data_IF_100176355428
#
_entry.id   IF_100176355428
#
_cell.length_a   1.000
_cell.length_b   1.000
_cell.length_c   1.000
_cell.angle_alpha   90.00
_cell.angle_beta   90.00
_cell.angle_gamma   90.00
#
_symmetry.space_group_name_H-M   'P 1'
#
loop_
_entity.id
_entity.type
_entity.pdbx_description
1 polymer ?
#
# COMPACT_ATOMS: atom_id res chain seq x y z
N UNK A 1 18.22 -7.52 -3.81
CA UNK A 1 17.35 -7.88 -4.26
C UNK A 1 15.77 -6.90 -5.10
N UNK A 2 15.76 -6.70 -6.22
CA UNK A 2 14.33 -5.69 -6.26
C UNK A 2 12.97 -6.62 -6.36
N UNK A 3 12.23 -5.38 -5.55
CA UNK A 3 10.86 -6.54 -5.44
C UNK A 3 9.70 -5.45 -6.20
N UNK A 4 8.93 -6.22 -7.07
CA UNK A 4 8.06 -5.64 -7.68
C UNK A 4 6.82 -5.89 -8.06
N UNK A 5 5.62 -5.65 -7.90
CA UNK A 5 4.40 -5.46 -8.33
C UNK A 5 4.09 -5.68 -9.54
N UNK A 6 3.19 -7.27 -10.04
CA UNK A 6 2.55 -6.87 -11.65
C UNK A 6 1.34 -7.16 -11.38
N UNK A 7 0.41 -6.59 -12.01
CA UNK A 7 -1.10 -6.75 -11.94
C UNK A 7 -1.48 -6.47 -13.16
N UNK A 8 -2.97 -7.09 -13.42
CA UNK A 8 -3.43 -6.90 -14.73
C UNK A 8 -3.90 -5.50 -14.96
N UNK A 9 -4.50 -5.39 -16.66
CA UNK A 9 -5.01 -3.89 -16.52
C UNK A 9 -6.77 -4.12 -15.80
N UNK A 10 -7.39 -5.33 -15.79
CA UNK A 10 -8.33 -5.24 -15.28
C UNK A 10 -8.25 -6.03 -13.68
N UNK A 11 -7.17 -5.99 -12.71
CA UNK A 11 -7.29 -5.38 -11.43
C UNK A 11 -7.05 -4.26 -11.00
N UNK A 12 -6.06 -3.28 -11.87
CA UNK A 12 -6.10 -2.34 -11.52
C UNK A 12 -7.54 -1.34 -11.72
N UNK A 13 -8.23 -1.66 -12.98
CA UNK A 13 -9.67 -0.78 -13.19
C UNK A 13 -10.62 -1.45 -11.87
N UNK A 14 -10.70 -2.48 -11.55
CA UNK A 14 -11.64 -3.19 -10.29
C UNK A 14 -10.67 -2.05 -9.07
N UNK A 15 -9.36 -1.83 -8.87
CA UNK A 15 -8.74 -0.73 -7.53
C UNK A 15 -9.47 0.48 -7.59
N UNK A 16 -9.03 1.01 -9.60
CA UNK A 16 -9.97 2.36 -9.37
C UNK A 16 -10.95 2.60 -9.19
N UNK A 17 -12.20 1.80 -9.15
CA UNK A 17 -13.63 1.39 -8.63
C UNK A 17 -13.71 1.62 -7.53
N UNK A 18 -13.08 0.75 -7.12
CA UNK A 18 -13.02 0.53 -5.45
C UNK A 18 -12.51 1.82 -4.39
N UNK A 19 -11.72 2.31 -5.07
CA UNK A 19 -10.65 3.00 -4.31
C UNK A 19 -11.07 4.95 -4.80
N UNK A 20 -11.87 5.00 -5.69
CA UNK A 20 -12.65 6.04 -6.15
C UNK A 20 -12.93 7.59 -5.14
N UNK A 21 -13.74 7.13 -4.19
CA UNK A 21 -14.09 7.73 -3.06
C UNK A 21 -12.85 8.70 -2.79
N UNK A 22 -12.91 10.02 -3.20
CA UNK A 22 -11.79 10.75 -2.62
C UNK A 22 -11.46 12.03 -1.69
N UNK A 23 -12.60 11.67 -1.09
CA UNK A 23 -13.76 12.45 0.48
C UNK A 23 -12.88 11.86 1.63
N UNK A 24 -12.41 10.41 1.62
CA UNK A 24 -12.03 9.49 2.59
C UNK A 24 -10.93 8.86 2.49
N UNK A 25 -10.46 7.77 3.11
CA UNK A 25 -9.42 6.56 2.50
C UNK A 25 -10.17 5.76 2.15
N UNK A 26 -9.98 4.95 1.31
CA UNK A 26 -10.44 3.67 0.74
C UNK A 26 -9.72 2.04 0.94
N UNK A 27 -9.98 1.35 1.07
CA UNK A 27 -9.03 0.50 1.08
C UNK A 27 -9.76 -1.30 0.61
N UNK A 28 -9.06 -1.80 -0.08
CA UNK A 28 -9.22 -3.11 -0.14
C UNK A 28 -7.92 -4.12 0.07
N UNK A 29 -8.07 -5.21 -0.67
CA UNK A 29 -7.05 -6.66 -0.67
C UNK A 29 -6.69 -6.83 -1.90
N UNK A 30 -5.45 -7.42 -1.96
CA UNK A 30 -4.76 -8.11 -3.39
C UNK A 30 -4.78 -9.49 -2.35
N UNK A 31 -4.84 -10.62 -3.26
CA UNK A 31 -4.06 -11.83 -3.02
C UNK A 31 -2.90 -11.91 -4.21
N UNK A 32 -2.01 -12.36 -3.68
CA UNK A 32 -0.53 -12.58 -4.63
C UNK A 32 0.00 -13.28 -4.64
N UNK A 33 0.53 -14.03 -5.78
CA UNK A 33 1.23 -15.21 -6.16
C UNK A 33 2.69 -14.36 -6.18
N UNK A 34 4.16 -14.99 -5.89
CA UNK A 34 5.46 -14.53 -5.75
C UNK A 34 6.23 -15.77 -6.93
N UNK A 35 6.83 -14.82 -7.47
CA UNK A 35 7.64 -15.40 -8.31
C UNK A 35 8.73 -15.17 -8.65
N UNK A 36 10.19 -16.03 -7.62
CA UNK A 36 11.36 -15.64 -7.64
C UNK A 36 12.21 -15.58 -9.23
N UNK A 37 12.71 -14.91 -9.48
CA UNK A 37 13.88 -14.47 -10.29
C UNK A 37 15.14 -14.76 -9.76
N UNK A 38 16.51 -14.25 -10.95
CA UNK A 38 17.82 -14.13 -10.52
C UNK A 38 18.08 -12.59 -9.67
N UNK A 39 17.31 -11.62 -10.48
CA UNK A 39 17.89 -10.50 -9.91
C UNK A 39 16.72 -9.31 -9.59
N UNK A 40 15.82 -10.52 -9.51
CA UNK A 40 14.27 -9.63 -8.95
C UNK A 40 13.14 -10.81 -8.20
N UNK A 41 12.11 -9.86 -7.51
CA UNK A 41 10.80 -11.09 -7.22
C UNK A 41 9.98 -10.54 -7.62
N UNK A 42 9.08 -11.04 -8.01
CA UNK A 42 7.86 -10.33 -8.95
C UNK A 42 6.34 -11.02 -7.94
N UNK A 43 6.01 -9.51 -7.54
CA UNK A 43 4.59 -10.02 -6.53
C UNK A 43 3.52 -9.94 -7.76
N UNK A 44 2.80 -11.14 -7.92
CA UNK A 44 1.60 -11.11 -8.85
C UNK A 44 0.34 -11.40 -8.72
N UNK A 45 -0.03 -9.99 -8.73
CA UNK A 45 -1.72 -9.89 -8.78
C UNK A 45 -2.72 -10.99 -8.91
N UNK A 46 -3.36 -11.57 -8.00
CA UNK A 46 -4.32 -13.05 -8.22
C UNK A 46 -5.51 -12.56 -8.38
N UNK A 47 -5.93 -11.63 -7.39
CA UNK A 47 -7.37 -11.36 -7.04
C UNK A 47 -7.62 -10.35 -6.40
N UNK A 48 -8.55 -9.23 -6.36
CA UNK A 48 -8.73 -8.25 -5.60
C UNK A 48 -9.85 -8.38 -5.09
N UNK A 49 -9.69 -8.30 -3.28
CA UNK A 49 -10.92 -8.45 -2.59
C UNK A 49 -11.49 -6.97 -2.02
N UNK A 50 -12.56 -6.54 -2.52
CA UNK A 50 -13.28 -5.70 -1.89
C UNK A 50 -14.08 -5.79 -0.50
N UNK A 51 -13.54 -4.67 -0.16
CA UNK A 51 -14.22 -4.52 1.69
C UNK A 51 -15.64 -4.51 1.56
N UNK A 52 -16.93 -5.46 2.57
CA UNK A 52 -17.89 -5.21 2.44
C UNK A 52 -18.31 -4.09 3.33
N UNK A 53 -19.68 -3.91 3.09
CA UNK A 53 -20.38 -2.73 3.54
C UNK A 53 -20.38 -3.77 5.22
N UNK A 54 -20.30 -2.61 6.44
CA UNK A 54 -20.16 -3.21 7.52
C UNK A 54 -18.95 -3.51 8.44
N UNK A 55 -17.96 -4.30 7.24
CA UNK A 55 -16.84 -4.52 7.33
C UNK A 55 -15.38 -4.02 7.58
N UNK A 56 -16.34 -2.28 7.62
CA UNK A 56 -15.27 -1.22 7.98
C UNK A 56 -16.01 -0.73 9.71
N UNK A 57 -14.81 -0.65 10.28
CA UNK A 57 -14.96 -0.33 12.10
C UNK A 57 -15.07 1.42 11.61
N UNK A 58 -13.81 1.71 11.11
CA UNK A 58 -13.75 3.47 11.09
C UNK A 58 -13.73 3.62 9.49
N UNK A 59 -14.27 4.60 9.18
CA UNK A 59 -13.96 5.04 7.70
C UNK A 59 -14.45 6.42 7.32
N UNK A 60 -12.71 7.18 7.69
CA UNK A 60 -12.92 8.71 7.83
C UNK A 60 -11.65 9.30 6.48
N UNK A 61 -11.50 10.39 6.44
CA UNK A 61 -10.74 10.80 5.70
C UNK A 61 -9.59 10.89 5.88
N UNK A 62 -8.98 10.57 7.54
CA UNK A 62 -7.41 10.00 7.53
C UNK A 62 -7.46 9.08 8.60
N UNK A 63 -7.92 8.09 8.92
CA UNK A 63 -8.31 7.06 9.22
C UNK A 63 -9.47 5.85 8.61
N UNK A 64 -8.69 5.00 8.27
CA UNK A 64 -9.68 3.43 7.89
C UNK A 64 -8.79 1.92 8.90
N UNK A 65 -9.78 1.53 9.50
CA UNK A 65 -9.81 0.14 10.20
C UNK A 65 -11.08 -0.85 9.83
N UNK A 66 -10.42 -1.59 9.49
CA UNK A 66 -11.15 -3.05 9.50
C UNK A 66 -11.32 -3.73 10.45
N UNK A 67 -13.21 -4.30 10.41
CA UNK A 67 -13.05 -5.52 11.72
C UNK A 67 -12.57 -6.57 11.49
N UNK A 68 -12.77 -7.30 12.50
CA UNK A 68 -12.12 -8.28 12.36
C UNK A 68 -12.72 -9.62 11.23
N UNK A 69 -14.14 -9.64 10.82
CA UNK A 69 -14.87 -10.13 10.31
C UNK A 69 -14.13 -10.31 8.95
N UNK A 70 -14.06 -9.12 8.56
CA UNK A 70 -13.73 -8.34 7.00
C UNK A 70 -12.48 -9.15 7.11
N UNK A 71 -11.42 -8.74 7.84
CA UNK A 71 -9.57 -9.18 7.93
C UNK A 71 -9.38 -11.17 7.59
N UNK A 72 -10.68 -11.81 8.54
CA UNK A 72 -10.69 -13.37 8.61
C UNK A 72 -11.07 -13.72 7.41
N UNK A 73 -11.89 -12.95 6.62
CA UNK A 73 -12.55 -13.13 5.16
C UNK A 73 -11.51 -13.11 4.31
N UNK A 74 -10.52 -12.51 4.06
CA UNK A 74 -9.22 -12.27 3.58
C UNK A 74 -8.45 -13.01 3.88
N UNK A 75 -7.89 -13.36 4.98
CA UNK A 75 -7.29 -14.50 5.36
C UNK A 75 -7.46 -15.65 4.96
N UNK A 76 -8.80 -16.39 5.12
CA UNK A 76 -9.38 -17.72 4.54
C UNK A 76 -9.37 -17.41 3.20
N UNK A 77 -9.30 -16.54 2.11
CA UNK A 77 -9.22 -16.42 0.80
C UNK A 77 -7.51 -16.93 0.60
N UNK A 78 -6.58 -16.12 1.10
CA UNK A 78 -5.22 -16.04 0.76
C UNK A 78 -4.53 -17.53 1.22
N UNK A 79 -5.05 -17.82 2.25
CA UNK A 79 -4.79 -19.64 2.80
C UNK A 79 -5.07 -20.60 1.53
N UNK A 80 -6.90 -20.38 1.49
CA UNK A 80 -7.46 -21.98 0.56
C UNK A 80 -5.99 -21.33 -0.44
N UNK A 81 -6.00 -20.22 -1.25
CA UNK A 81 -5.36 -20.46 -2.44
C UNK A 81 -3.29 -20.33 -2.44
N UNK A 82 -2.88 -20.46 -1.59
CA UNK A 82 -1.58 -20.52 -0.95
C UNK A 82 -1.11 -18.64 -1.00
N UNK A 83 -1.81 -17.95 -0.82
CA UNK A 83 -1.19 -16.26 -1.93
C UNK A 83 -0.83 -15.73 -0.47
N UNK A 84 -0.22 -14.68 -0.65
CA UNK A 84 0.18 -13.36 0.05
C UNK A 84 -0.96 -12.53 -0.19
N UNK A 85 -1.33 -11.73 0.93
CA UNK A 85 -1.92 -10.45 1.24
C UNK A 85 -1.30 -9.01 1.32
N UNK A 86 -1.56 -8.47 -0.09
CA UNK A 86 -1.21 -7.20 -0.01
C UNK A 86 -2.62 -5.87 0.39
N UNK A 87 -2.56 -5.39 1.45
CA UNK A 87 -3.46 -4.14 2.18
C UNK A 87 -3.15 -3.42 1.09
N UNK A 88 -3.95 -2.66 0.35
CA UNK A 88 -4.39 -1.37 0.22
C UNK A 88 -5.09 -0.25 -0.02
N UNK A 89 -4.20 0.93 0.50
CA UNK A 89 -5.35 1.85 0.65
C UNK A 89 -4.98 3.56 0.40
N UNK A 90 -5.94 4.52 0.07
CA UNK A 90 -5.83 5.91 -0.67
C UNK A 90 -5.28 6.73 0.79
N UNK A 91 -4.47 7.94 0.25
CA UNK A 91 -4.16 8.56 0.91
C UNK A 91 -4.96 10.19 0.02
N UNK A 92 -6.66 10.43 0.27
CA UNK A 92 -7.40 11.17 -0.35
C UNK A 92 -7.03 12.60 -0.25
N UNK A 93 -5.85 13.03 0.69
CA UNK A 93 -4.87 14.45 0.33
C UNK A 93 -4.09 14.51 -0.03
N UNK A 94 -3.20 13.62 -0.50
CA UNK A 94 -2.30 13.58 -1.13
C UNK A 94 -2.19 13.37 -3.02
N UNK A 95 -1.60 14.87 -3.11
CA UNK A 95 -1.33 14.54 -4.94
C UNK A 95 -0.03 14.60 -5.35
N UNK A 96 -0.02 13.45 -6.09
CA UNK A 96 1.33 13.44 -6.85
C UNK A 96 2.30 12.81 -6.09
N UNK A 97 2.53 12.97 -5.20
CA UNK A 97 3.68 12.02 -3.66
C UNK A 97 2.67 11.89 -3.24
N UNK A 98 3.19 10.41 -2.55
CA UNK A 98 2.43 9.72 -1.21
C UNK A 98 3.22 8.77 -0.66
N UNK A 99 3.46 8.64 0.91
CA UNK A 99 4.39 7.95 1.50
C UNK A 99 3.67 7.59 2.48
N UNK A 100 3.74 6.28 2.99
CA UNK A 100 2.94 5.89 4.65
C UNK A 100 3.04 6.75 5.38
N UNK A 101 2.31 7.04 6.53
CA UNK A 101 2.30 7.90 7.47
C UNK A 101 2.86 7.36 8.63
N UNK A 102 2.75 7.62 9.47
CA UNK A 102 3.12 7.58 11.00
C UNK A 102 1.66 6.56 11.60
N UNK A 103 0.61 6.76 11.35
CA UNK A 103 -0.34 6.13 11.91
C UNK A 103 -0.20 4.82 10.80
N UNK A 104 -0.30 4.46 9.43
CA UNK A 104 -0.32 3.59 8.82
C UNK A 104 1.18 2.68 9.48
N UNK A 105 2.28 3.58 9.90
CA UNK A 105 3.44 2.40 10.21
C UNK A 105 2.78 1.85 11.60
N UNK A 106 2.06 2.67 12.45
CA UNK A 106 1.26 1.48 13.75
C UNK A 106 0.85 0.77 13.32
N UNK A 107 -0.50 1.01 12.69
CA UNK A 107 -1.36 0.10 12.24
C UNK A 107 -0.98 -1.13 11.72
N UNK A 108 0.09 -0.96 10.46
CA UNK A 108 0.15 -1.88 9.58
C UNK A 108 1.41 -2.71 10.31
N UNK A 109 2.23 -2.63 11.47
CA UNK A 109 3.17 -3.18 12.27
C UNK A 109 1.99 -4.33 13.09
N UNK A 110 1.16 -4.28 13.40
CA UNK A 110 -0.04 -5.17 14.60
C UNK A 110 -0.23 -5.75 13.20
N UNK A 111 -0.82 -5.47 12.24
CA UNK A 111 -1.83 -5.95 10.99
C UNK A 111 -0.41 -7.32 10.27
N UNK A 112 0.47 -6.74 10.39
CA UNK A 112 1.63 -7.63 9.06
C UNK A 112 2.50 -8.07 10.05
N UNK A 113 2.55 -8.19 11.77
CA UNK A 113 2.79 -8.89 12.58
C UNK A 113 2.11 -10.28 12.54
N UNK A 114 0.86 -10.12 12.34
CA UNK A 114 -0.16 -10.98 12.24
C UNK A 114 -0.69 -11.60 11.28
N UNK A 115 -0.47 -11.62 9.97
CA UNK A 115 -0.56 -11.62 8.75
C UNK A 115 0.68 -12.35 8.44
N UNK A 116 2.09 -12.25 8.87
CA UNK A 116 3.26 -13.20 8.55
C UNK A 116 2.82 -14.09 9.75
N UNK A 117 2.55 -14.66 10.57
CA UNK A 117 2.56 -15.96 11.55
C UNK A 117 1.27 -16.64 10.65
N UNK A 118 0.15 -15.80 10.16
CA UNK A 118 -0.99 -16.62 9.61
C UNK A 118 -1.01 -17.10 8.40
N UNK A 119 0.45 -16.93 7.87
CA UNK A 119 0.83 -16.87 6.12
C UNK A 119 2.47 -17.05 6.32
N UNK A 120 2.90 -18.14 6.83
CA UNK A 120 4.19 -18.08 6.72
C UNK A 120 4.99 -18.34 5.91
N UNK A 121 6.07 -17.37 5.66
CA UNK A 121 6.68 -17.71 3.71
C UNK A 121 6.68 -17.02 3.03
N UNK A 122 5.17 -16.33 3.29
CA UNK A 122 4.66 -15.20 2.07
C UNK A 122 5.16 -13.48 2.59
N UNK A 123 5.19 -13.34 1.15
CA UNK A 123 5.34 -11.95 1.22
C UNK A 123 4.30 -10.80 1.21
N UNK A 124 4.06 -10.71 1.98
CA UNK A 124 2.75 -9.85 2.92
C UNK A 124 3.13 -8.10 2.61
N UNK A 125 2.06 -7.52 2.04
CA UNK A 125 2.56 -6.43 1.73
C UNK A 125 1.37 -5.14 1.72
N UNK A 126 2.11 -3.65 1.71
CA UNK A 126 0.77 -2.78 1.47
C UNK A 126 1.51 -2.20 0.32
N UNK A 127 0.10 -1.30 -0.01
CA UNK A 127 0.36 0.08 -0.95
C UNK A 127 -0.67 0.89 -0.70
N UNK A 128 0.26 2.42 -0.70
CA UNK A 128 -0.66 3.76 -0.66
C UNK A 128 -0.78 4.19 -2.09
N UNK A 129 -2.28 4.52 -2.12
CA UNK A 129 -2.17 4.80 -3.27
C UNK A 129 -2.60 6.84 -3.10
N UNK A 130 -1.99 7.52 -3.83
CA UNK A 130 -2.60 8.90 -3.77
C UNK A 130 -3.99 9.27 -4.24
N UNK A 131 -4.51 10.38 -3.76
CA UNK A 131 -5.54 11.08 -4.50
C UNK A 131 -6.26 10.25 -6.13
N UNK A 132 -5.13 10.82 -6.66
CA UNK A 132 -5.66 10.38 -8.30
C UNK A 132 -5.46 9.31 -8.92
N UNK A 133 -4.69 8.06 -7.83
CA UNK A 133 -4.68 6.74 -7.98
C UNK A 133 -3.48 6.95 -9.43
N UNK A 134 -2.57 7.39 -9.45
CA UNK A 134 -1.46 7.94 -10.26
C UNK A 134 0.05 7.48 -9.72
N UNK A 135 0.13 7.66 -7.88
CA UNK A 135 1.37 7.59 -7.64
C UNK A 135 1.10 6.32 -6.56
N UNK A 136 2.28 5.65 -6.18
CA UNK A 136 1.81 4.60 -5.74
C UNK A 136 2.83 4.62 -4.54
N UNK A 137 3.04 4.02 -3.31
CA UNK A 137 4.21 3.99 -2.59
C UNK A 137 4.10 2.42 -2.17
N UNK A 138 5.14 1.58 -2.08
CA UNK A 138 4.57 0.12 -1.67
C UNK A 138 5.74 -0.62 -0.96
N UNK A 139 5.21 -1.41 0.40
CA UNK A 139 6.27 -2.18 1.60
C UNK A 139 6.14 -3.72 1.57
N UNK A 140 6.79 -4.50 1.75
CA UNK A 140 6.67 -5.87 1.92
C UNK A 140 7.33 -6.01 3.13
N UNK A 141 6.46 -7.05 4.14
CA UNK A 141 6.73 -6.15 5.72
C UNK A 141 7.50 -8.09 5.84
N UNK A 142 8.60 -7.47 6.40
CA UNK A 142 9.71 -9.25 6.87
C UNK A 142 9.28 -9.18 8.19
N UNK A 143 9.13 -8.34 9.26
CA UNK A 143 8.88 -8.46 10.22
C UNK A 143 7.58 -7.41 10.70
N UNK A 144 6.95 -7.46 12.29
CA UNK A 144 5.82 -6.07 12.42
C UNK A 144 7.05 -4.68 12.25
N UNK A 145 7.94 -4.33 12.02
CA UNK A 145 8.74 -3.10 12.07
C UNK A 145 9.96 -2.98 10.66
N UNK A 146 10.32 -4.47 10.14
CA UNK A 146 11.13 -4.04 8.92
C UNK A 146 10.33 -4.46 7.66
N UNK A 147 10.70 -3.63 6.89
CA UNK A 147 10.20 -3.53 5.43
C UNK A 147 10.94 -3.59 4.45
N UNK A 148 10.86 -4.01 3.20
CA UNK A 148 11.37 -4.00 1.75
C UNK A 148 10.65 -3.01 0.99
N UNK A 149 11.30 -1.75 0.19
CA UNK A 149 10.62 -1.41 -0.81
C UNK A 149 9.88 -1.96 -1.82
N UNK A 150 8.72 -1.80 -2.53
CA UNK A 150 8.58 -2.39 -3.56
C UNK A 150 8.56 -1.23 -4.76
N UNK A 151 9.89 -1.18 -5.68
CA UNK A 151 10.10 -0.74 -6.12
C UNK A 151 9.46 -0.04 -7.11
N UNK A 152 8.30 -0.83 -8.17
CA UNK A 152 7.45 -0.63 -8.81
C UNK A 152 6.23 -1.42 -8.97
N UNK A 153 5.03 -0.90 -9.50
CA UNK A 153 3.75 -1.44 -9.80
C UNK A 153 3.75 -1.27 -11.18
N UNK A 154 3.49 -2.66 -12.01
CA UNK A 154 3.47 -3.00 -13.22
C UNK A 154 2.03 -3.23 -13.63
N UNK A 155 1.17 -2.01 -14.21
CA UNK A 155 -0.46 -2.76 -14.77
C UNK A 155 0.09 -3.49 -16.27
N UNK A 156 -0.03 -4.35 -16.87
CA UNK A 156 -0.16 -5.06 -18.16
C UNK A 156 -1.49 -5.07 -18.61
N UNK A 157 -1.81 -4.96 -19.42
CA UNK A 157 -2.89 -4.42 -20.26
C UNK A 157 -2.28 -5.12 -21.75
N UNK A 158 -3.40 -5.31 -22.99
CA UNK A 158 -3.38 -5.98 -24.07
C UNK A 158 -2.48 -5.16 -25.32
N UNK A 159 -2.31 -4.08 -24.89
CA UNK A 159 -1.58 -2.91 -25.57
C UNK A 159 -0.98 -2.08 -24.96
N UNK A 160 -0.62 -1.63 -23.94
CA UNK A 160 -0.75 -0.81 -22.57
C UNK A 160 0.19 -1.94 -21.32
N UNK A 161 1.56 -1.39 -21.63
CA UNK A 161 2.69 -1.77 -19.75
C UNK A 161 2.62 0.13 -19.35
N UNK A 162 1.84 0.11 -18.25
CA UNK A 162 1.83 1.48 -17.13
C UNK A 162 3.04 1.00 -16.16
N UNK A 163 4.03 1.74 -15.92
CA UNK A 163 4.41 1.34 -14.67
C UNK A 163 4.48 2.70 -13.67
N UNK A 164 3.96 2.15 -12.37
CA UNK A 164 4.15 3.38 -11.55
C UNK A 164 5.20 2.86 -10.44
N UNK A 165 6.20 4.03 -10.00
CA UNK A 165 7.18 4.24 -9.85
C UNK A 165 6.90 4.82 -8.11
N UNK A 166 7.74 3.87 -7.13
CA UNK A 166 7.48 4.47 -5.67
C UNK A 166 8.27 5.53 -5.79
N UNK A 167 8.29 6.47 -5.51
CA UNK A 167 9.43 7.43 -5.29
C UNK A 167 9.67 7.71 -4.31
N UNK A 168 10.19 6.44 -3.44
CA UNK A 168 10.60 6.83 -1.90
C UNK A 168 12.07 7.30 -1.74
N UNK A 169 11.84 8.59 -1.93
CA UNK A 169 13.12 9.54 -1.01
C UNK A 169 13.25 8.95 0.32
N UNK A 170 14.23 8.38 0.76
CA UNK A 170 14.26 8.05 2.53
C UNK A 170 14.09 9.40 3.25
N UNK A 171 13.00 9.75 3.57
CA UNK A 171 13.32 10.31 4.41
C UNK A 171 13.17 10.21 5.89
N UNK A 172 13.80 10.16 6.81
CA UNK A 172 14.73 9.82 7.64
C UNK A 172 13.41 9.61 9.32
N UNK A 173 13.05 8.01 9.94
CA UNK A 173 11.78 8.45 10.89
C UNK A 173 11.83 9.30 11.79
N UNK A 174 13.13 10.09 12.12
CA UNK A 174 12.60 11.56 12.83
C UNK A 174 12.33 12.90 12.31
N UNK A 175 12.78 12.57 11.08
CA UNK A 175 11.88 13.86 10.22
C UNK A 175 10.57 14.11 9.61
N UNK A 176 10.29 12.37 9.54
CA UNK A 176 8.80 12.11 9.27
C UNK A 176 7.65 12.38 10.60
N UNK A 177 8.30 12.38 11.85
CA UNK A 177 7.63 12.29 13.00
C UNK A 177 7.53 14.15 13.46
N UNK A 178 8.58 14.47 12.70
CA UNK A 178 8.20 16.22 13.41
C UNK A 178 7.14 16.84 12.43
N UNK A 179 7.45 16.67 11.14
CA UNK A 179 6.58 16.82 9.65
C UNK A 179 5.64 16.44 8.77
N UNK A 180 5.42 15.50 9.54
CA UNK A 180 3.79 14.44 9.00
C UNK A 180 3.25 15.39 8.52
N UNK A 181 2.21 16.38 9.30
CA UNK A 181 0.96 17.11 8.56
C UNK A 181 1.36 18.08 7.72
N UNK A 182 3.16 18.55 7.57
CA UNK A 182 3.34 19.76 6.52
C UNK A 182 3.73 18.59 5.25
N UNK A 183 4.01 17.58 5.59
CA UNK A 183 4.71 16.48 4.54
C UNK A 183 3.04 16.09 3.74
N UNK A 184 2.32 15.85 4.33
CA UNK A 184 0.58 15.53 3.80
C UNK A 184 0.51 16.96 3.17
N UNK A 185 0.27 17.91 3.41
CA UNK A 185 0.29 19.30 3.27
C UNK A 185 0.91 19.62 1.98
N UNK A 186 1.87 19.96 1.85
CA UNK A 186 3.10 20.27 1.06
C UNK A 186 4.10 19.24 0.12
N UNK A 187 3.68 17.51 0.30
CA UNK A 187 4.46 16.64 -0.26
C UNK A 187 6.10 17.12 0.47
N UNK A 188 6.74 15.80 0.07
CA UNK A 188 7.95 15.94 0.62
C UNK A 188 9.18 17.07 0.12
N UNK A 189 8.58 17.08 -1.40
CA UNK A 189 9.64 18.40 -1.77
C UNK A 189 9.26 19.78 -0.97
N UNK A 190 8.07 19.88 -1.28
CA UNK A 190 7.44 21.21 -0.53
C UNK A 190 7.84 21.42 1.07
N UNK A 191 8.09 20.26 2.13
CA UNK A 191 8.67 20.08 3.32
C UNK A 191 10.12 20.17 2.97
N UNK A 192 10.91 19.63 1.86
CA UNK A 192 12.63 19.82 1.69
C UNK A 192 12.76 21.54 1.62
N UNK A 193 12.05 22.69 0.94
CA UNK A 193 11.85 23.50 0.55
C UNK A 193 11.88 24.37 1.72
N UNK A 194 10.72 23.91 2.66
CA UNK A 194 10.75 24.90 3.34
C UNK A 194 11.47 24.54 4.82
N UNK A 195 12.07 23.33 5.20
CA UNK A 195 12.87 23.22 5.72
C UNK A 195 14.40 23.95 5.05
N UNK A 196 14.19 24.36 4.17
CA UNK A 196 15.72 25.15 3.21
C UNK A 196 15.55 26.20 3.52
N UNK A 197 14.24 27.20 4.37
CA UNK A 197 13.98 28.36 4.56
C UNK A 197 14.84 28.48 5.66
N UNK A 198 15.92 29.23 5.97
CA UNK A 198 16.32 29.81 7.56
C UNK A 198 15.53 31.01 7.71
N UNK A 199 14.75 31.43 8.76
CA UNK A 199 14.26 32.29 9.68
C UNK A 199 15.91 33.19 10.41
#
# INVERSE_FOLDING_TARGET
MKLRMRMLSSHHRQLTDLLSDSTREQACFLVCRTAKGESETLILVHDVIALRDGELLVHAPDQLSARPQGMQRVLRAAQQADTSICMVHTHPMCIGEVDFSLADDIGNSRTFEFFNRMLPGKLNSCLVWDHELRCVAGRVYTTSTDWLPIESVDVIGDNNRLRLVSRIESISPAQNQIYERQVRILGAEGQRIAASLRV
#
